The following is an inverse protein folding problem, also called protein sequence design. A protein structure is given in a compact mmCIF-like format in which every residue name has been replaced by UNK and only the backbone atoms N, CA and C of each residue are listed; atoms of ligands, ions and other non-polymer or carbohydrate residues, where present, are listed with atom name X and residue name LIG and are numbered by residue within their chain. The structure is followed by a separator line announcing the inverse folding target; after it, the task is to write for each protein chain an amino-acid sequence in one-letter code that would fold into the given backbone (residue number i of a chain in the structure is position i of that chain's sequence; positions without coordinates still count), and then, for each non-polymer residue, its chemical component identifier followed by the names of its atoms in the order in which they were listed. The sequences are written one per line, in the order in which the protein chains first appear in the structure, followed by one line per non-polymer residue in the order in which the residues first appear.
data_IF_291119832105
#
_entry.id   IF_291119832105
#
_cell.length_a   1.000
_cell.length_b   1.000
_cell.length_c   1.000
_cell.angle_alpha   90.00
_cell.angle_beta   90.00
_cell.angle_gamma   90.00
#
_symmetry.space_group_name_H-M   'P 1'
#
loop_
_entity.id
_entity.type
_entity.pdbx_description
1 polymer ?
#
# COMPACT_ATOMS: atom_id res chain seq x y z
N UNK A 1 -29.39 -13.53 28.24
CA UNK A 1 -27.85 -13.16 27.89
C UNK A 1 -27.85 -14.62 26.62
N UNK A 2 -27.91 -13.85 25.45
CA UNK A 2 -28.05 -14.41 23.95
C UNK A 2 -27.07 -15.21 23.51
N UNK A 3 -25.67 -14.80 24.66
CA UNK A 3 -24.14 -15.48 23.97
C UNK A 3 -23.69 -15.47 25.29
N UNK A 4 -22.60 -16.60 25.29
CA UNK A 4 -21.72 -17.19 25.84
C UNK A 4 -20.60 -16.02 26.01
N UNK A 5 -19.65 -16.43 27.52
CA UNK A 5 -17.90 -15.42 27.22
C UNK A 5 -17.55 -16.24 26.21
N UNK A 6 -17.33 -17.24 26.29
CA UNK A 6 -16.66 -18.63 25.13
C UNK A 6 -16.73 -17.83 24.03
N UNK A 7 -17.96 -17.40 23.27
CA UNK A 7 -18.78 -17.30 22.35
C UNK A 7 -18.21 -16.05 21.95
N UNK A 8 -18.18 -15.06 22.85
CA UNK A 8 -17.89 -13.74 22.72
C UNK A 8 -16.55 -13.71 22.18
N UNK A 9 -15.20 -14.72 23.38
CA UNK A 9 -13.98 -14.36 22.93
C UNK A 9 -13.92 -15.11 21.67
N UNK A 10 -14.78 -16.25 21.35
CA UNK A 10 -14.00 -17.01 19.73
C UNK A 10 -14.35 -15.85 18.98
N UNK A 11 -15.66 -14.94 19.03
CA UNK A 11 -15.67 -13.35 18.10
C UNK A 11 -14.40 -12.66 18.40
N UNK A 12 -13.75 -12.55 19.31
CA UNK A 12 -12.79 -11.78 19.47
C UNK A 12 -11.67 -12.16 18.69
N UNK A 13 -11.54 -13.33 18.96
CA UNK A 13 -10.54 -14.35 18.21
C UNK A 13 -10.69 -14.25 16.73
N UNK A 14 -11.64 -14.14 16.24
CA UNK A 14 -11.79 -14.24 14.83
C UNK A 14 -11.99 -15.69 14.56
N UNK A 15 -12.67 -16.67 15.25
CA UNK A 15 -12.48 -18.09 14.80
C UNK A 15 -14.19 -18.60 14.88
N UNK A 16 -15.11 -17.25 14.59
CA UNK A 16 -16.57 -17.89 14.32
C UNK A 16 -16.70 -17.67 13.32
N UNK A 17 -17.57 -18.83 12.80
CA UNK A 17 -18.30 -18.30 10.95
C UNK A 17 -19.37 -16.84 11.35
N UNK A 18 -19.33 -16.36 9.31
CA UNK A 18 -19.44 -14.79 9.09
C UNK A 18 -20.94 -14.79 9.76
N UNK A 19 -21.95 -15.96 9.69
CA UNK A 19 -22.64 -15.80 10.20
C UNK A 19 -23.31 -15.51 11.38
N UNK A 20 -22.61 -16.15 12.29
CA UNK A 20 -22.65 -16.12 13.99
C UNK A 20 -21.60 -14.76 14.47
N UNK A 21 -20.78 -13.96 13.84
CA UNK A 21 -20.02 -13.54 13.96
C UNK A 21 -20.92 -11.89 13.22
N UNK A 22 -21.61 -12.05 12.49
CA UNK A 22 -22.68 -11.30 12.13
C UNK A 22 -23.77 -10.81 13.27
N UNK A 23 -24.52 -11.62 13.54
CA UNK A 23 -25.31 -12.04 14.82
C UNK A 23 -24.94 -11.03 15.95
N UNK A 24 -23.63 -11.26 16.64
CA UNK A 24 -23.48 -10.74 17.49
C UNK A 24 -22.96 -8.99 17.29
N UNK A 25 -22.84 -8.73 16.13
CA UNK A 25 -22.07 -7.24 15.62
C UNK A 25 -24.32 -7.40 15.75
N UNK A 26 -24.96 -7.58 15.52
CA UNK A 26 -25.73 -6.90 15.06
C UNK A 26 -26.43 -6.73 16.61
N UNK A 27 -26.33 -7.71 17.72
CA UNK A 27 -26.33 -7.25 18.92
C UNK A 27 -26.17 -6.59 19.87
N UNK A 28 -24.75 -6.19 19.58
CA UNK A 28 -23.85 -5.16 19.90
C UNK A 28 -24.09 -3.81 20.00
N UNK A 29 -25.04 -3.58 18.67
CA UNK A 29 -25.31 -2.27 18.36
C UNK A 29 -26.85 -1.83 18.50
N UNK A 30 -27.47 -3.19 19.46
CA UNK A 30 -28.74 -2.60 19.94
C UNK A 30 -28.66 -2.69 21.69
N UNK A 31 -27.24 -3.32 22.15
CA UNK A 31 -27.07 -3.49 23.67
C UNK A 31 -25.63 -3.52 24.19
N UNK A 32 -26.22 -2.19 24.40
CA UNK A 32 -24.82 -1.68 25.44
C UNK A 32 -23.85 -2.09 26.93
N UNK A 33 -24.73 -3.40 27.28
CA UNK A 33 -24.74 -3.87 28.41
C UNK A 33 -23.96 -5.17 27.48
N UNK A 34 -24.26 -5.68 26.39
CA UNK A 34 -23.30 -6.53 25.45
C UNK A 34 -21.72 -6.04 24.94
N UNK A 35 -21.73 -5.13 24.64
CA UNK A 35 -20.60 -4.34 24.15
C UNK A 35 -19.67 -4.09 25.47
N UNK A 36 -20.39 -3.61 26.66
CA UNK A 36 -19.27 -3.29 27.84
C UNK A 36 -18.77 -4.94 28.40
N UNK A 37 -19.33 -6.05 28.18
CA UNK A 37 -19.02 -6.84 28.70
C UNK A 37 -18.18 -7.67 27.29
N UNK A 38 -18.01 -7.33 26.19
CA UNK A 38 -16.84 -7.38 24.96
C UNK A 38 -16.22 -7.13 25.29
N UNK A 39 -15.92 -6.08 25.66
CA UNK A 39 -14.39 -4.90 25.51
C UNK A 39 -13.99 -5.69 27.07
N UNK A 40 -14.69 -5.62 28.17
CA UNK A 40 -14.37 -6.62 29.92
C UNK A 40 -13.67 -7.87 29.44
N UNK A 41 -14.17 -8.66 28.01
CA UNK A 41 -12.99 -9.68 27.29
C UNK A 41 -11.97 -9.43 26.45
N UNK A 42 -11.92 -8.47 25.80
CA UNK A 42 -10.61 -7.91 24.96
C UNK A 42 -9.52 -7.96 26.15
N UNK A 43 -9.09 -8.36 26.12
CA UNK A 43 -7.83 -8.27 26.53
C UNK A 43 -6.63 -7.09 26.24
N UNK A 44 -6.86 -6.71 24.88
CA UNK A 44 -5.99 -5.35 24.61
C UNK A 44 -6.81 -3.69 25.23
N UNK A 45 -8.28 -3.95 25.51
CA UNK A 45 -9.13 -3.07 25.59
C UNK A 45 -8.26 -2.33 26.58
N UNK A 46 -8.16 -2.56 27.68
CA UNK A 46 -7.14 -1.71 29.01
C UNK A 46 -6.23 -0.88 28.15
N UNK A 47 -5.24 -1.53 27.78
CA UNK A 47 -4.20 -0.88 27.08
C UNK A 47 -4.65 0.44 26.07
N UNK A 48 -5.33 -0.22 25.36
CA UNK A 48 -5.80 0.87 24.25
C UNK A 48 -6.11 1.79 24.57
N UNK A 49 -6.82 1.67 25.80
CA UNK A 49 -8.07 2.64 26.47
C UNK A 49 -6.64 4.13 27.37
N UNK A 50 -5.70 3.20 27.99
CA UNK A 50 -4.55 3.45 28.72
C UNK A 50 -3.76 4.75 27.67
N UNK A 51 -3.45 4.16 26.68
CA UNK A 51 -2.67 4.85 25.44
C UNK A 51 -3.53 6.19 24.97
N UNK A 52 -4.72 6.04 25.16
CA UNK A 52 -5.63 7.55 24.67
C UNK A 52 -5.70 8.01 25.61
N UNK A 53 -5.75 7.43 26.99
CA UNK A 53 -5.90 9.13 27.51
C UNK A 53 -4.75 9.07 28.26
N UNK A 54 -3.48 8.54 27.68
CA UNK A 54 -2.60 9.75 27.75
C UNK A 54 -2.12 10.58 26.97
N UNK A 55 -2.65 10.71 25.88
CA UNK A 55 -2.70 11.59 24.61
C UNK A 55 -3.20 12.76 25.14
N UNK A 56 -2.30 13.89 25.29
CA UNK A 56 -2.36 15.17 25.38
C UNK A 56 -3.57 15.36 24.54
N UNK A 57 -5.07 15.85 24.70
CA UNK A 57 -5.79 16.57 24.16
C UNK A 57 -5.64 17.65 23.29
N UNK A 58 -4.59 17.57 22.53
CA UNK A 58 -4.25 18.79 21.59
C UNK A 58 -5.52 18.64 20.35
N UNK A 59 -6.63 19.65 20.86
CA UNK A 59 -7.64 19.44 19.81
C UNK A 59 -6.81 20.76 18.82
N UNK A 60 -7.08 20.58 17.02
CA UNK A 60 -6.57 21.31 16.76
C UNK A 60 -7.58 22.68 16.66
N UNK A 61 -7.46 23.86 17.13
CA UNK A 61 -8.07 25.43 16.91
C UNK A 61 -8.54 25.54 15.44
N UNK A 62 -9.64 24.57 14.89
CA UNK A 62 -10.05 25.08 14.09
C UNK A 62 -10.56 26.28 13.61
N UNK A 63 -10.00 27.40 13.46
CA UNK A 63 -11.08 28.90 13.44
C UNK A 63 -11.86 28.32 12.03
N UNK A 64 -13.32 28.02 12.34
CA UNK A 64 -14.82 27.94 11.70
C UNK A 64 -15.08 29.22 11.15
N UNK A 65 -15.29 29.32 9.73
CA UNK A 65 -15.55 30.95 9.53
C UNK A 65 -16.91 31.04 9.94
N UNK A 66 -16.99 32.48 10.30
CA UNK A 66 -18.10 32.71 11.50
C UNK A 66 -19.24 32.20 10.51
N UNK A 67 -20.41 31.60 11.22
CA UNK A 67 -21.63 30.81 10.96
C UNK A 67 -22.01 32.05 9.34
N UNK A 68 -22.71 31.65 8.77
CA UNK A 68 -23.50 31.91 7.62
C UNK A 68 -24.92 32.21 8.69
N UNK A 69 -24.60 33.69 8.38
CA UNK A 69 -26.19 34.87 8.71
C UNK A 69 -27.37 34.40 8.20
N UNK A 70 -28.06 33.60 8.40
CA UNK A 70 -29.43 33.40 7.63
C UNK A 70 -30.19 34.42 7.41
N UNK A 71 -30.32 35.19 6.42
CA UNK A 71 -30.89 36.17 5.88
C UNK A 71 -32.16 35.60 5.76
N UNK A 72 -33.02 36.31 6.31
CA UNK A 72 -34.69 36.00 6.40
C UNK A 72 -35.27 35.68 4.83
N UNK A 73 -35.20 34.67 4.32
CA UNK A 73 -35.71 34.56 3.03
C UNK A 73 -37.05 35.01 2.35
N UNK A 74 -36.32 36.79 1.84
CA UNK A 74 -38.23 37.17 0.97
C UNK A 74 -38.49 35.81 -0.26
N UNK A 75 -39.47 35.58 0.20
CA UNK A 75 -40.19 34.91 -0.68
C UNK A 75 -40.37 35.52 -2.12
N UNK A 76 -39.80 35.36 -2.74
CA UNK A 76 -40.14 35.27 -4.30
C UNK A 76 -40.77 34.67 -5.23
N UNK A 77 -42.32 34.08 -5.10
CA UNK A 77 -42.49 33.48 -6.12
C UNK A 77 -42.49 33.93 -7.48
N UNK A 78 -41.65 32.73 -8.15
CA UNK A 78 -41.10 33.16 -9.70
C UNK A 78 -40.07 32.54 -10.02
N UNK A 79 -39.76 31.99 -9.32
CA UNK A 79 -38.24 31.62 -9.98
C UNK A 79 -37.74 29.99 -9.93
N UNK A 80 -38.48 29.24 -9.83
CA UNK A 80 -38.16 27.61 -9.99
C UNK A 80 -36.77 27.17 -11.01
N UNK A 81 -37.17 28.21 -12.15
CA UNK A 81 -35.94 28.01 -12.95
C UNK A 81 -34.29 28.31 -12.40
N UNK A 82 -34.76 29.64 -11.74
CA UNK A 82 -33.05 29.97 -11.03
C UNK A 82 -32.45 29.17 -10.44
N UNK A 83 -33.91 28.36 -9.40
CA UNK A 83 -33.40 27.94 -8.30
C UNK A 83 -31.93 26.22 -9.01
N UNK A 84 -33.18 25.54 -9.88
CA UNK A 84 -32.54 24.64 -10.67
C UNK A 84 -31.46 24.93 -11.49
N UNK A 85 -31.00 25.99 -11.67
CA UNK A 85 -29.64 25.84 -12.56
C UNK A 85 -28.54 26.40 -11.08
N UNK A 86 -28.70 27.02 -10.05
CA UNK A 86 -28.02 27.58 -9.23
C UNK A 86 -27.95 25.38 -8.09
N UNK A 87 -28.50 24.73 -8.22
CA UNK A 87 -28.58 23.60 -7.85
C UNK A 87 -27.93 22.79 -8.94
N UNK A 88 -27.75 22.62 -10.52
CA UNK A 88 -27.03 21.78 -10.98
C UNK A 88 -25.87 22.86 -11.01
N UNK A 89 -25.36 24.05 -10.97
CA UNK A 89 -24.19 24.08 -10.91
C UNK A 89 -23.36 24.03 -9.42
N UNK A 90 -24.14 23.65 -8.04
CA UNK A 90 -23.57 23.05 -7.10
C UNK A 90 -23.17 21.70 -7.45
N UNK A 91 -23.86 21.38 -7.71
CA UNK A 91 -23.66 19.43 -8.17
C UNK A 91 -22.33 19.29 -9.14
N UNK A 92 -22.15 20.42 -10.02
CA UNK A 92 -20.94 20.50 -11.01
C UNK A 92 -19.86 20.94 -9.75
N UNK A 93 -19.98 21.89 -9.31
CA UNK A 93 -18.60 22.16 -8.74
C UNK A 93 -18.18 21.12 -7.65
N UNK A 94 -19.14 20.48 -6.91
CA UNK A 94 -18.89 19.50 -5.86
C UNK A 94 -18.35 18.71 -6.34
N UNK A 95 -19.02 18.03 -7.12
CA UNK A 95 -18.39 17.02 -8.16
C UNK A 95 -16.77 16.95 -9.43
N UNK A 96 -16.91 18.11 -9.60
CA UNK A 96 -15.40 18.68 -9.95
C UNK A 96 -14.18 18.90 -8.93
N UNK A 97 -14.45 19.50 -7.45
CA UNK A 97 -13.66 19.77 -6.57
C UNK A 97 -13.59 18.28 -5.91
N UNK A 98 -14.49 17.48 -5.88
CA UNK A 98 -14.24 15.53 -5.58
C UNK A 98 -13.16 14.97 -6.56
N UNK A 99 -13.26 15.38 -7.61
CA UNK A 99 -13.18 14.60 -8.94
C UNK A 99 -11.29 15.19 -8.36
N UNK A 100 -10.74 16.32 -8.49
CA UNK A 100 -10.01 17.26 -8.46
C UNK A 100 -8.79 17.10 -7.17
N UNK A 101 -9.64 16.53 -5.90
CA UNK A 101 -9.53 16.26 -4.71
C UNK A 101 -8.85 15.09 -4.41
N UNK A 102 -9.41 13.90 -5.38
CA UNK A 102 -9.21 12.67 -5.16
C UNK A 102 -7.32 12.20 -5.02
N UNK A 103 -7.26 12.13 -4.24
CA UNK A 103 -5.58 11.49 -3.88
C UNK A 103 -5.46 10.71 -5.48
N UNK A 104 -4.04 10.82 -5.72
CA UNK A 104 -3.78 10.42 -6.99
C UNK A 104 -3.49 8.71 -6.40
N UNK A 105 -3.65 7.42 -7.07
CA UNK A 105 -4.11 6.34 -6.52
C UNK A 105 -2.38 6.07 -6.71
N UNK A 106 -2.34 5.75 -5.64
CA UNK A 106 -0.65 5.14 -5.13
C UNK A 106 -0.33 4.02 -6.68
N UNK A 107 1.06 4.43 -7.32
CA UNK A 107 1.28 3.75 -8.97
C UNK A 107 2.14 2.58 -7.68
N UNK A 108 2.42 1.43 -8.84
CA UNK A 108 2.64 0.21 -8.00
C UNK A 108 4.54 0.25 -7.55
N UNK A 109 4.82 1.17 -8.23
CA UNK A 109 6.80 1.58 -8.36
C UNK A 109 6.37 2.40 -6.75
N UNK A 110 5.82 3.55 -6.42
CA UNK A 110 5.69 3.96 -5.26
C UNK A 110 5.58 3.14 -4.32
N UNK A 111 4.63 2.14 -4.91
CA UNK A 111 3.99 0.88 -3.30
C UNK A 111 5.35 0.39 -2.81
N UNK A 112 6.12 -0.23 -4.32
CA UNK A 112 6.90 -0.95 -4.36
C UNK A 112 8.52 -0.21 -3.32
N UNK A 113 9.07 0.81 -3.66
CA UNK A 113 9.65 1.99 -2.78
C UNK A 113 9.34 2.06 -1.42
N UNK A 114 8.08 2.21 -1.41
CA UNK A 114 7.50 1.99 0.48
C UNK A 114 7.57 0.71 1.10
N UNK A 115 7.32 0.04 0.50
CA UNK A 115 7.54 -1.88 0.45
C UNK A 115 9.48 -1.81 1.47
N UNK A 116 9.93 -1.22 0.25
CA UNK A 116 11.39 -1.59 0.05
C UNK A 116 12.17 -0.60 1.28
N UNK A 117 11.80 0.39 1.59
CA UNK A 117 12.60 1.65 2.42
C UNK A 117 12.37 0.81 4.01
N UNK A 118 11.02 0.00 4.41
CA UNK A 118 10.93 -1.23 5.35
C UNK A 118 12.63 -1.97 5.52
N UNK A 119 13.41 -2.17 4.41
CA UNK A 119 14.72 -3.39 4.42
C UNK A 119 15.90 -2.17 5.58
N UNK A 120 16.19 -3.36 6.11
CA UNK A 120 17.37 -2.62 6.73
C UNK A 120 18.91 -4.19 6.65
N UNK A 121 19.73 -3.79 6.66
CA UNK A 121 20.28 -4.65 6.82
C UNK A 121 20.68 -6.04 7.71
N UNK A 122 20.23 -5.69 8.58
CA UNK A 122 19.96 -7.01 9.79
C UNK A 122 18.74 -7.52 8.78
N UNK A 123 17.93 -7.34 8.39
CA UNK A 123 16.56 -7.72 7.96
C UNK A 123 16.88 -8.43 6.61
N UNK A 124 17.75 -8.57 5.87
CA UNK A 124 18.41 -9.50 4.90
C UNK A 124 19.98 -10.00 5.46
N UNK A 125 20.24 -10.18 6.25
CA UNK A 125 21.38 -10.85 6.41
C UNK A 125 21.39 -12.01 7.14
N UNK A 126 20.20 -12.07 7.61
CA UNK A 126 19.50 -14.04 8.07
C UNK A 126 18.77 -14.58 6.96
N UNK A 127 18.65 -13.98 6.03
CA UNK A 127 18.05 -14.43 4.62
C UNK A 127 18.51 -15.57 3.97
N UNK A 128 18.28 -16.89 4.15
CA UNK A 128 18.63 -17.88 3.37
C UNK A 128 18.59 -17.89 1.83
N UNK A 129 19.90 -17.62 1.46
CA UNK A 129 20.08 -17.49 0.23
C UNK A 129 20.99 -18.63 -0.78
N UNK A 130 20.99 -19.90 0.56
CA UNK A 130 21.57 -20.96 -0.60
C UNK A 130 21.18 -21.40 -2.13
N UNK A 131 22.21 -21.72 -2.80
CA UNK A 131 21.69 -22.34 -4.05
C UNK A 131 20.31 -22.59 -4.54
N UNK A 132 19.40 -24.06 -3.51
CA UNK A 132 18.10 -24.39 -3.46
C UNK A 132 17.28 -23.55 -2.62
N UNK A 133 17.17 -22.81 -2.29
CA UNK A 133 16.79 -21.59 -1.65
C UNK A 133 15.83 -21.11 -3.25
N UNK A 134 16.95 -20.25 -3.36
CA UNK A 134 16.95 -19.93 -4.90
C UNK A 134 16.40 -20.26 -5.92
N UNK A 135 16.62 -21.70 -5.90
CA UNK A 135 16.33 -21.99 -7.08
C UNK A 135 14.58 -22.02 -7.19
N UNK A 136 13.85 -22.26 -5.79
CA UNK A 136 12.61 -22.33 -5.37
C UNK A 136 12.33 -21.00 -5.39
N UNK A 137 12.41 -19.93 -5.36
CA UNK A 137 11.92 -18.70 -5.21
C UNK A 137 11.84 -18.16 -6.56
N UNK A 138 13.01 -18.50 -7.33
CA UNK A 138 13.16 -17.95 -8.82
C UNK A 138 11.88 -18.95 -10.16
N UNK A 139 11.42 -20.18 -9.37
CA UNK A 139 10.56 -20.87 -9.99
C UNK A 139 9.82 -20.91 -9.99
N UNK A 140 8.89 -20.35 -8.85
CA UNK A 140 8.21 -19.78 -8.36
C UNK A 140 7.68 -18.29 -8.88
N UNK A 141 8.99 -17.27 -8.77
CA UNK A 141 8.49 -16.20 -9.59
C UNK A 141 8.18 -16.17 -10.92
N UNK A 142 8.97 -16.88 -11.41
CA UNK A 142 8.81 -17.04 -13.53
C UNK A 142 7.97 -17.54 -13.81
N UNK A 143 7.17 -18.27 -12.99
CA UNK A 143 5.54 -18.86 -12.90
C UNK A 143 4.61 -17.93 -13.04
N UNK A 144 4.61 -16.84 -11.62
CA UNK A 144 3.90 -15.83 -11.74
C UNK A 144 3.79 -15.13 -12.30
N UNK A 145 5.48 -14.59 -12.65
CA UNK A 145 5.39 -13.26 -13.90
C UNK A 145 5.02 -14.05 -15.42
N UNK A 146 5.31 -15.59 -15.42
CA UNK A 146 5.05 -15.44 -16.75
C UNK A 146 6.33 -15.67 -17.97
N UNK A 147 7.42 -15.12 -16.73
CA UNK A 147 8.83 -14.80 -18.04
C UNK A 147 9.46 -15.60 -17.17
N UNK A 148 11.09 -15.88 -17.95
CA UNK A 148 12.40 -15.73 -16.96
C UNK A 148 12.82 -14.88 -16.75
N UNK A 149 13.55 -14.60 -15.42
CA UNK A 149 14.29 -13.81 -15.08
C UNK A 149 16.52 -13.61 -14.62
N UNK A 150 16.32 -14.96 -15.51
CA UNK A 150 17.55 -14.93 -15.86
C UNK A 150 18.57 -14.72 -14.64
N UNK A 151 18.23 -15.78 -13.87
CA UNK A 151 19.30 -15.50 -12.40
C UNK A 151 20.63 -15.80 -12.19
N UNK A 152 21.33 -16.13 -12.96
CA UNK A 152 22.87 -16.64 -13.06
C UNK A 152 23.27 -14.98 -13.70
N UNK A 153 22.12 -14.09 -14.61
CA UNK A 153 23.00 -12.69 -14.45
C UNK A 153 22.65 -11.75 -13.42
N UNK A 154 21.56 -11.93 -13.05
CA UNK A 154 20.86 -11.53 -11.71
C UNK A 154 22.03 -11.56 -10.10
N UNK A 155 22.58 -12.58 -10.39
CA UNK A 155 23.89 -13.23 -9.47
C UNK A 155 24.82 -12.17 -9.40
N UNK A 156 25.15 -12.51 -10.80
CA UNK A 156 26.59 -11.60 -11.55
C UNK A 156 26.56 -10.11 -11.20
N UNK A 157 25.15 -9.35 -11.14
CA UNK A 157 25.72 -8.26 -11.61
C UNK A 157 26.77 -7.66 -10.69
N UNK A 158 27.34 -6.77 -10.60
CA UNK A 158 28.53 -6.16 -9.89
C UNK A 158 28.37 -5.88 -8.95
N UNK A 159 29.13 -5.84 -8.01
CA UNK A 159 28.95 -5.10 -6.47
C UNK A 159 27.65 -5.61 -5.94
N UNK A 160 26.91 -6.55 -6.29
CA UNK A 160 25.39 -6.80 -5.59
C UNK A 160 25.78 -8.76 -4.88
N UNK A 161 25.36 -8.77 -4.20
CA UNK A 161 24.84 -10.17 -3.84
C UNK A 161 23.35 -10.42 -3.34
N UNK A 162 23.24 -11.27 -4.45
CA UNK A 162 21.81 -11.91 -4.40
C UNK A 162 21.17 -12.61 -2.78
N UNK A 163 20.23 -11.80 -2.79
CA UNK A 163 20.04 -12.60 -1.39
C UNK A 163 18.48 -13.33 -1.12
N UNK A 164 17.51 -12.59 -2.25
CA UNK A 164 15.87 -13.29 -2.19
C UNK A 164 15.29 -12.99 -3.61
N UNK A 165 14.36 -13.67 -4.09
CA UNK A 165 12.97 -13.54 -4.90
C UNK A 165 12.21 -13.76 -4.50
N UNK A 166 11.23 -12.89 -4.61
CA UNK A 166 9.53 -12.99 -3.60
C UNK A 166 8.56 -12.05 -4.43
N UNK A 167 7.60 -13.20 -4.51
CA UNK A 167 6.11 -12.49 -5.12
C UNK A 167 5.28 -11.95 -4.01
N UNK A 168 5.28 -10.88 -4.58
CA UNK A 168 4.29 -9.50 -3.44
C UNK A 168 3.04 -9.63 -4.79
N UNK A 169 2.21 -8.54 -4.36
CA UNK A 169 0.84 -8.71 -4.85
C UNK A 169 0.50 -7.05 -4.79
N UNK A 170 0.18 -6.40 -6.34
CA UNK A 170 -0.26 -5.47 -6.34
C UNK A 170 -1.54 -4.84 -7.19
N UNK A 171 -2.21 -4.73 -6.41
CA UNK A 171 -3.80 -5.00 -6.94
C UNK A 171 -4.36 -6.21 -7.56
N UNK A 172 -4.26 -7.28 -7.13
CA UNK A 172 -4.37 -8.29 -7.59
C UNK A 172 -3.18 -9.03 -8.83
N UNK A 173 -2.03 -8.23 -9.24
CA UNK A 173 -1.30 -8.60 -10.54
C UNK A 173 0.39 -8.92 -9.57
N UNK A 174 0.94 -10.10 -9.71
CA UNK A 174 2.20 -10.71 -9.53
C UNK A 174 2.93 -9.52 -9.50
N UNK A 175 3.43 -9.02 -8.49
CA UNK A 175 5.04 -8.11 -8.24
C UNK A 175 6.13 -8.23 -7.59
N UNK A 176 7.12 -9.32 -8.79
CA UNK A 176 7.95 -10.09 -8.08
C UNK A 176 9.46 -9.30 -7.76
N UNK A 177 10.05 -9.13 -6.26
CA UNK A 177 10.52 -8.34 -5.75
C UNK A 177 11.97 -9.17 -5.52
N UNK A 178 13.36 -8.74 -6.66
CA UNK A 178 14.46 -9.16 -6.28
C UNK A 178 15.37 -8.64 -5.14
N UNK A 179 15.67 -9.23 -4.31
CA UNK A 179 16.65 -8.42 -3.15
C UNK A 179 17.92 -8.66 -3.13
N UNK A 180 18.74 -7.78 -2.89
CA UNK A 180 20.60 -7.61 -3.34
C UNK A 180 20.69 -7.09 -1.64
N UNK A 181 22.21 -7.58 -1.29
CA UNK A 181 22.47 -6.65 -0.60
C UNK A 181 24.24 -6.09 -1.22
N UNK A 182 24.50 -5.06 -1.12
CA UNK A 182 25.74 -3.94 -1.37
C UNK A 182 27.07 -4.67 -0.41
N UNK A 183 28.00 -4.12 -1.29
CA UNK A 183 29.45 -4.33 -0.31
C UNK A 183 29.63 -4.38 1.20
N UNK A 184 28.62 -3.31 1.34
CA UNK A 184 28.82 -2.54 2.60
C UNK A 184 26.88 -3.70 3.30
N UNK A 185 26.30 -4.15 2.44
CA UNK A 185 25.17 -4.92 3.34
C UNK A 185 24.02 -4.08 3.05
N UNK A 186 24.01 -3.53 2.56
CA UNK A 186 22.69 -1.63 2.20
C UNK A 186 21.76 -3.11 1.23
N UNK A 187 20.76 -2.80 1.73
CA UNK A 187 19.58 -3.70 1.15
C UNK A 187 19.34 -2.68 -0.65
N UNK A 188 19.49 -3.46 -1.23
CA UNK A 188 19.11 -2.83 -2.78
C UNK A 188 17.51 -3.60 -3.45
N UNK A 189 16.82 -3.42 -3.86
CA UNK A 189 16.01 -4.22 -5.03
C UNK A 189 15.83 -3.69 -6.58
N UNK A 190 15.32 -5.22 -6.63
CA UNK A 190 14.91 -4.79 -8.47
C UNK A 190 13.72 -5.60 -8.48
N UNK A 191 12.52 -4.89 -8.92
CA UNK A 191 11.16 -5.24 -9.06
C UNK A 191 10.49 -5.67 -10.45
N UNK A 192 9.89 -6.46 -10.43
CA UNK A 192 9.25 -6.29 -12.01
C UNK A 192 7.52 -6.69 -11.70
N UNK A 193 6.99 -5.99 -12.90
CA UNK A 193 5.78 -6.17 -13.04
C UNK A 193 5.04 -6.48 -14.22
N UNK A 194 4.18 -7.50 -14.07
CA UNK A 194 3.29 -7.34 -15.55
C UNK A 194 2.44 -6.37 -15.70
N UNK A 195 2.25 -5.54 -17.09
CA UNK A 195 1.56 -4.85 -16.75
C UNK A 195 0.74 -4.87 -18.45
N UNK A 196 0.89 -5.70 -19.28
CA UNK A 196 0.22 -6.69 -20.27
C UNK A 196 0.74 -6.47 -21.41
N UNK A 197 0.54 -6.91 -22.63
CA UNK A 197 0.90 -6.84 -23.79
C UNK A 197 0.75 -5.34 -24.60
N UNK A 198 -0.27 -5.28 -24.66
CA UNK A 198 -0.85 -3.63 -25.14
C UNK A 198 0.41 -2.32 -24.27
N UNK A 199 0.79 -2.65 -22.67
CA UNK A 199 1.36 -1.43 -22.16
C UNK A 199 2.67 -0.91 -22.93
N UNK A 200 2.72 0.17 -22.92
CA UNK A 200 3.56 0.76 -24.02
C UNK A 200 5.43 1.23 -23.08
N UNK A 201 6.18 0.98 -24.12
CA UNK A 201 7.34 0.85 -23.53
C UNK A 201 7.83 2.39 -22.97
N UNK A 202 9.12 2.20 -22.23
CA UNK A 202 8.72 3.70 -21.32
C UNK A 202 10.44 3.34 -20.93
N UNK A 203 11.33 4.52 -21.88
CA UNK A 203 12.24 5.10 -21.21
C UNK A 203 12.72 4.96 -19.87
N UNK A 204 14.06 4.56 -19.45
CA UNK A 204 14.29 5.18 -18.11
C UNK A 204 13.99 6.24 -17.55
N UNK A 205 13.73 6.48 -16.37
CA UNK A 205 13.22 7.45 -15.32
C UNK A 205 13.48 7.31 -14.16
N UNK A 206 14.67 7.83 -13.61
CA UNK A 206 14.98 8.18 -12.15
C UNK A 206 14.38 9.14 -11.72
N UNK A 207 14.39 8.99 -10.30
CA UNK A 207 13.45 9.98 -9.42
C UNK A 207 13.92 9.23 -7.63
N UNK A 208 13.55 10.27 -6.66
CA UNK A 208 13.22 9.66 -5.31
C UNK A 208 12.08 9.14 -5.02
N UNK A 209 11.94 8.14 -4.97
CA UNK A 209 10.89 7.98 -4.10
C UNK A 209 11.03 6.86 -2.60
N UNK A 210 9.97 7.61 -1.78
CA UNK A 210 10.15 6.87 -0.08
C UNK A 210 11.54 7.35 0.45
N UNK A 211 12.46 8.25 -0.24
CA UNK A 211 13.68 8.69 0.54
C UNK A 211 14.64 7.61 -0.22
N UNK A 212 14.44 6.80 -1.32
CA UNK A 212 15.71 6.04 -1.91
C UNK A 212 15.56 6.59 -3.79
N UNK A 213 16.61 6.26 -3.83
CA UNK A 213 16.86 6.31 -5.38
C UNK A 213 16.67 5.19 -6.28
N UNK A 214 15.72 5.34 -7.28
CA UNK A 214 14.93 4.61 -8.04
C UNK A 214 15.19 4.75 -9.72
N UNK A 215 15.27 3.81 -10.45
CA UNK A 215 15.38 4.10 -11.70
C UNK A 215 14.31 2.70 -12.43
N UNK A 216 12.96 3.78 -13.22
CA UNK A 216 11.74 2.45 -13.44
C UNK A 216 12.06 2.82 -15.13
N UNK A 217 11.21 1.86 -15.27
CA UNK A 217 11.16 1.42 -17.10
C UNK A 217 10.09 0.53 -17.83
N UNK A 218 9.26 0.43 -18.51
CA UNK A 218 9.07 -0.37 -18.94
C UNK A 218 8.93 -1.35 -20.70
N UNK A 219 9.09 -2.38 -20.77
CA UNK A 219 9.38 -3.01 -21.88
C UNK A 219 8.43 -4.56 -22.12
N UNK A 220 8.72 -4.44 -23.76
CA UNK A 220 7.91 -5.67 -23.41
C UNK A 220 6.60 -6.84 -23.03
N UNK A 221 5.25 -5.45 -22.51
CA UNK A 221 4.77 -5.64 -21.44
C UNK A 221 4.64 -5.70 -20.13
N UNK A 222 5.92 -5.66 -19.43
CA UNK A 222 6.52 -5.81 -17.90
C UNK A 222 6.83 -4.09 -17.59
N UNK A 223 6.83 -3.48 -16.28
CA UNK A 223 7.32 -2.92 -15.53
C UNK A 223 8.38 -2.94 -15.29
N UNK A 224 9.24 -2.19 -14.90
CA UNK A 224 10.75 -2.83 -14.30
C UNK A 224 11.00 -1.51 -13.42
N UNK A 225 11.82 -1.86 -12.28
CA UNK A 225 12.30 -0.58 -11.17
C UNK A 225 13.46 -1.33 -10.22
N UNK A 226 14.74 -0.71 -10.39
CA UNK A 226 16.01 -1.04 -9.62
C UNK A 226 15.76 0.56 -8.66
N UNK A 227 15.85 0.34 -6.94
CA UNK A 227 15.82 0.58 -6.06
C UNK A 227 17.02 0.53 -5.08
N UNK A 228 17.66 1.22 -4.99
CA UNK A 228 19.02 1.98 -4.01
C UNK A 228 18.64 1.84 -2.79
N UNK A 229 19.28 1.63 -1.59
CA UNK A 229 19.81 1.81 -0.32
C UNK A 229 19.25 2.96 0.40
N UNK A 230 19.26 4.08 -0.41
CA UNK A 230 19.11 5.84 -0.09
C UNK A 230 19.02 6.82 -1.45
N UNK A 231 18.14 7.94 -1.24
CA UNK A 231 18.48 8.82 -2.29
C UNK A 231 19.84 9.39 -2.72
N UNK A 232 21.17 8.57 -2.14
CA UNK A 232 22.35 9.60 -2.95
C UNK A 232 22.92 7.61 -3.52
N UNK A 233 21.88 6.51 -3.49
CA UNK A 233 22.68 5.45 -4.26
C UNK A 233 22.94 5.33 -5.44
N UNK A 234 24.18 5.19 -6.17
CA UNK A 234 24.64 5.37 -7.55
C UNK A 234 24.15 4.04 -8.12
N UNK A 235 22.90 3.86 -9.36
CA UNK A 235 22.42 2.86 -9.67
C UNK A 235 23.04 2.78 -11.33
N UNK A 236 24.11 3.45 -11.51
CA UNK A 236 24.03 3.40 -13.08
C UNK A 236 24.81 2.03 -13.73
N UNK A 237 25.51 1.82 -12.89
CA UNK A 237 26.34 -0.23 -13.19
C UNK A 237 25.47 -0.89 -13.20
N UNK A 238 24.69 -1.08 -12.23
CA UNK A 238 23.32 -1.94 -12.16
C UNK A 238 22.21 -2.23 -13.01
N UNK A 239 21.56 -0.61 -13.74
CA UNK A 239 20.67 -0.06 -14.23
C UNK A 239 21.31 -0.59 -15.58
N UNK A 240 22.36 0.03 -16.09
CA UNK A 240 23.06 -0.42 -17.68
C UNK A 240 22.74 -1.69 -17.75
N UNK A 241 22.86 -2.84 -17.12
CA UNK A 241 23.35 -4.32 -17.31
C UNK A 241 22.04 -4.76 -16.86
N UNK A 242 20.90 -4.11 -16.38
CA UNK A 242 19.55 -4.74 -16.31
C UNK A 242 18.77 -3.86 -17.36
N UNK A 243 18.93 -2.90 -18.10
CA UNK A 243 18.04 -2.68 -19.71
C UNK A 243 18.51 -3.26 -20.35
N UNK A 244 19.85 -3.82 -20.16
CA UNK A 244 20.29 -4.75 -21.99
C UNK A 244 19.52 -6.26 -20.94
N UNK A 245 19.91 -6.37 -20.04
CA UNK A 245 19.19 -8.07 -20.07
C UNK A 245 17.80 -8.30 -20.44
N UNK A 246 16.80 -7.08 -19.91
CA UNK A 246 15.84 -7.22 -20.10
C UNK A 246 15.19 -6.35 -21.49
N UNK A 247 16.08 -6.12 -22.63
CA UNK A 247 15.63 -5.32 -23.63
C UNK A 247 14.88 -5.74 -24.94
N UNK A 248 14.54 -7.50 -24.74
CA UNK A 248 14.46 -8.58 -25.30
C UNK A 248 13.27 -9.58 -25.15
#
# INVERSE_FOLDING_TARGET
MKFSDETLVAYLEGTLDAGEARAIEDAVADDPALEQRLMALDPFAPVVKQVFEAMPAQTPHVDLPDTYVSTPARSVAGSWRLLAIAASVAVIAVSATFWATRPAEMGWAEQAAIYQSLYVPDTIATLDNSPAALDVQFAQAEEQLGRSLNRNALEALPGLDLKRAQVLSFKGKPLIQIVFADAQGQPLAFCVIRQGPAAPNKDVKQAVLSGLATATWAQGGYGYMLLGSDAQTDLGGQLDTLTALFAG
#
